data_IF_482641536825
#
_entry.id   IF_482641536825
#
_cell.length_a   1.000
_cell.length_b   1.000
_cell.length_c   1.000
_cell.angle_alpha   90.00
_cell.angle_beta   90.00
_cell.angle_gamma   90.00
#
_symmetry.space_group_name_H-M   'P 1'
#
loop_
_entity.id
_entity.type
_entity.pdbx_description
1 polymer ?
#
# COMPACT_ATOMS: atom_id res chain seq x y z
N UNK A 1 3.07 8.40 -15.00
CA UNK A 1 3.19 8.92 -13.95
C UNK A 1 2.43 7.77 -12.55
N UNK A 2 1.89 6.68 -13.04
CA UNK A 2 0.87 5.98 -12.38
C UNK A 2 -0.36 6.37 -11.66
N UNK A 3 -0.69 7.46 -12.85
CA UNK A 3 -1.86 8.42 -12.79
C UNK A 3 -2.27 8.56 -11.02
N UNK A 4 -1.48 9.12 -9.87
CA UNK A 4 -1.34 9.83 -9.21
C UNK A 4 -2.48 11.29 -9.29
N UNK A 5 -2.10 11.77 -10.14
CA UNK A 5 -3.15 13.01 -10.07
C UNK A 5 -4.91 12.74 -10.20
N UNK A 6 -4.68 11.71 -10.53
CA UNK A 6 -6.40 10.45 -10.54
C UNK A 6 -6.73 10.20 -9.64
N UNK A 7 -5.80 8.97 -9.53
CA UNK A 7 -5.80 7.72 -8.96
C UNK A 7 -4.69 7.60 -7.39
N UNK A 8 -5.24 7.06 -6.37
CA UNK A 8 -4.65 6.54 -5.15
C UNK A 8 -4.98 5.70 -4.99
N UNK A 9 -3.92 4.39 -5.20
CA UNK A 9 -4.08 3.38 -5.36
C UNK A 9 -4.33 2.58 -6.17
N UNK A 10 -5.92 2.09 -6.10
CA UNK A 10 -7.06 1.39 -6.84
C UNK A 10 -8.29 2.68 -6.74
N UNK A 11 -8.52 3.37 -6.38
CA UNK A 11 -9.18 4.71 -5.93
C UNK A 11 -8.68 5.86 -6.70
N UNK A 12 -10.60 6.37 -7.29
CA UNK A 12 -10.34 7.68 -7.78
C UNK A 12 -10.64 8.64 -6.89
N UNK A 13 -9.61 9.98 -7.15
CA UNK A 13 -9.01 11.15 -6.08
C UNK A 13 -10.49 12.04 -6.60
N UNK A 14 -11.71 11.63 -6.59
CA UNK A 14 -12.93 12.68 -6.50
C UNK A 14 -12.59 13.61 -8.00
N UNK A 15 -12.00 13.39 -9.03
CA UNK A 15 -11.75 14.38 -9.94
C UNK A 15 -12.49 14.01 -11.20
N UNK A 16 -12.61 14.88 -12.19
CA UNK A 16 -13.18 14.46 -13.41
C UNK A 16 -12.42 14.08 -14.21
N UNK A 17 -12.62 13.04 -14.95
CA UNK A 17 -11.90 12.56 -15.75
C UNK A 17 -11.10 10.99 -14.91
N UNK A 18 -11.33 10.54 -14.22
CA UNK A 18 -10.35 9.14 -13.60
C UNK A 18 -11.22 8.00 -14.79
N UNK A 19 -10.42 8.29 -15.71
CA UNK A 19 -10.08 7.03 -16.27
C UNK A 19 -9.08 5.98 -15.99
N UNK A 20 -9.39 4.08 -16.15
CA UNK A 20 -8.61 3.27 -15.95
C UNK A 20 -7.34 3.53 -16.15
N UNK A 21 -6.30 3.08 -15.67
CA UNK A 21 -5.16 3.23 -16.01
C UNK A 21 -4.71 1.60 -16.49
N UNK A 22 -5.40 1.94 -18.19
CA UNK A 22 -5.26 1.09 -18.83
C UNK A 22 -3.53 -0.14 -19.19
N UNK A 23 -2.77 0.65 -18.81
CA UNK A 23 -1.30 0.66 -19.13
C UNK A 23 -0.42 0.99 -17.68
N UNK A 24 -1.14 1.22 -16.48
CA UNK A 24 0.26 1.09 -15.20
C UNK A 24 -0.40 0.04 -14.68
N UNK A 25 0.64 -0.85 -14.15
CA UNK A 25 0.43 -1.79 -13.27
C UNK A 25 -0.18 -1.37 -11.79
N UNK A 26 -1.37 -1.80 -12.03
CA UNK A 26 -1.92 -1.40 -10.21
C UNK A 26 -1.44 -1.96 -9.19
N UNK A 27 -1.05 -1.14 -8.30
CA UNK A 27 -0.74 -1.82 -6.96
C UNK A 27 -1.10 -3.28 -6.33
N UNK A 28 -0.95 -4.34 -5.88
CA UNK A 28 -1.01 -5.49 -5.51
C UNK A 28 -1.85 -5.11 -4.62
N UNK A 29 -1.40 -4.00 -3.53
CA UNK A 29 -2.31 -3.87 -2.18
C UNK A 29 -2.15 -2.76 -2.07
N UNK A 30 -3.47 -1.99 -1.63
CA UNK A 30 -4.00 -0.84 -1.15
C UNK A 30 -4.29 -0.62 0.11
N UNK A 31 -4.24 0.23 0.80
CA UNK A 31 -5.07 -0.06 2.20
C UNK A 31 -5.70 2.02 2.67
N UNK A 32 -7.10 1.68 3.39
CA UNK A 32 -7.14 2.86 3.54
C UNK A 32 -6.87 4.21 4.38
N UNK A 33 -6.35 5.10 3.83
CA UNK A 33 -6.10 5.84 4.68
C UNK A 33 -6.93 6.52 6.12
N UNK A 34 -7.09 5.59 6.99
CA UNK A 34 -8.46 6.20 7.62
C UNK A 34 -7.99 6.44 8.96
N UNK A 35 -6.91 6.04 8.98
CA UNK A 35 -5.65 6.27 10.33
C UNK A 35 -4.21 7.31 9.80
N UNK A 36 -4.98 8.46 10.03
CA UNK A 36 -4.07 9.56 9.66
C UNK A 36 -2.55 9.63 10.28
N UNK A 37 -1.61 8.43 9.54
CA UNK A 37 -0.72 8.11 10.02
C UNK A 37 0.28 8.15 9.11
N UNK A 38 1.38 8.10 9.07
CA UNK A 38 2.74 8.13 7.86
C UNK A 38 3.61 6.96 7.53
N UNK A 39 3.28 5.93 6.53
CA UNK A 39 3.51 4.61 6.59
C UNK A 39 5.65 5.17 6.19
N UNK A 40 6.24 4.83 6.78
CA UNK A 40 7.68 5.01 6.41
C UNK A 40 9.06 3.87 6.28
N UNK A 41 8.07 2.49 6.15
CA UNK A 41 9.30 1.51 5.59
C UNK A 41 8.24 0.23 6.41
N UNK A 42 8.70 -1.21 5.70
CA UNK A 42 8.68 -2.52 5.98
C UNK A 42 9.48 -3.34 5.88
N UNK A 43 9.25 -4.70 6.18
CA UNK A 43 10.31 -5.58 5.83
C UNK A 43 9.93 -6.59 5.51
N UNK A 44 9.72 -8.03 4.79
CA UNK A 44 9.12 -9.30 4.63
C UNK A 44 9.76 -9.98 5.84
N UNK A 45 8.95 -10.84 6.83
CA UNK A 45 9.49 -11.33 8.10
C UNK A 45 9.85 -12.67 7.69
N UNK A 46 11.32 -12.81 7.87
CA UNK A 46 11.46 -14.44 7.87
C UNK A 46 12.12 -15.34 8.95
N UNK A 47 12.01 -14.46 9.90
CA UNK A 47 12.58 -15.04 11.53
C UNK A 47 12.39 -16.42 12.07
N UNK A 48 12.87 -16.71 12.89
CA UNK A 48 12.56 -18.44 13.29
C UNK A 48 10.95 -18.21 14.70
N UNK A 49 11.55 -17.06 15.22
CA UNK A 49 10.98 -16.83 16.17
C UNK A 49 9.40 -16.84 16.30
N UNK A 50 8.90 -16.39 15.35
CA UNK A 50 7.36 -16.41 14.68
C UNK A 50 7.68 -16.85 13.30
N UNK A 51 7.19 -18.74 13.69
CA UNK A 51 7.63 -19.85 12.44
C UNK A 51 6.37 -19.19 11.25
N UNK A 52 4.46 -18.81 12.06
CA UNK A 52 3.50 -18.98 11.61
C UNK A 52 4.00 -17.44 10.30
N UNK A 53 4.10 -16.37 10.64
CA UNK A 53 4.40 -15.26 10.16
C UNK A 53 5.32 -15.41 9.26
N UNK A 54 6.57 -16.06 9.36
CA UNK A 54 7.62 -16.33 8.19
C UNK A 54 6.96 -17.60 6.69
N UNK A 55 6.07 -18.65 7.24
CA UNK A 55 6.02 -19.14 6.93
C UNK A 55 4.78 -18.48 5.57
N UNK A 56 3.93 -17.57 6.31
CA UNK A 56 2.57 -17.25 5.21
C UNK A 56 3.34 -16.01 4.72
N UNK A 57 4.32 -15.51 5.15
CA UNK A 57 5.69 -14.27 4.13
C UNK A 57 4.96 -13.13 4.64
N UNK A 58 4.79 -12.81 5.93
CA UNK A 58 3.83 -11.77 6.64
C UNK A 58 5.09 -10.24 5.64
N UNK A 59 4.41 -9.15 5.53
CA UNK A 59 4.93 -8.24 5.32
C UNK A 59 4.59 -7.18 6.85
N UNK A 60 6.13 -6.79 7.16
CA UNK A 60 5.76 -5.77 8.49
C UNK A 60 6.39 -4.34 7.92
N UNK A 61 5.30 -3.70 8.44
CA UNK A 61 5.52 -1.87 8.08
C UNK A 61 5.44 -0.91 9.67
N UNK A 62 5.96 -0.33 9.49
CA UNK A 62 6.25 0.91 10.58
C UNK A 62 5.77 2.46 9.72
N UNK A 63 4.86 3.02 11.41
CA UNK A 63 5.07 4.24 10.61
C UNK A 63 5.40 5.30 11.90
N UNK A 64 5.23 6.40 11.92
CA UNK A 64 5.29 7.74 12.57
C UNK A 64 4.62 8.24 12.86
N UNK A 65 3.52 8.22 13.99
CA UNK A 65 2.61 8.96 14.33
C UNK A 65 3.33 10.41 15.74
N UNK A 66 2.95 11.64 15.45
CA UNK A 66 3.53 12.74 16.41
C UNK A 66 2.16 12.51 17.02
#
# INVERSE_FOLDING_TARGET
>A
NYGWSFVEGTECRNVSGCAPLENEGLPIFTFPHSSKHSLVGGYVYRGKNFAEMAGAGYYVYGDVVS
#
